data_IF_368312532815
#
_entry.id   IF_368312532815
#
_cell.length_a   1.000
_cell.length_b   1.000
_cell.length_c   1.000
_cell.angle_alpha   90.00
_cell.angle_beta   90.00
_cell.angle_gamma   90.00
#
_symmetry.space_group_name_H-M   'P 1'
#
loop_
_entity.id
_entity.type
_entity.pdbx_description
1 polymer ?
#
# COMPACT_ATOMS: atom_id res chain seq x y z
N UNK A 1 -25.75 16.44 4.85
CA UNK A 1 -24.40 15.77 4.87
C UNK A 1 -24.32 14.47 4.44
N UNK A 2 -25.21 13.62 5.03
CA UNK A 2 -25.13 11.89 5.18
C UNK A 2 -25.23 11.42 3.73
N UNK A 3 -25.52 12.28 2.79
CA UNK A 3 -25.26 11.59 0.80
C UNK A 3 -24.34 12.39 0.81
N UNK A 4 -23.60 13.23 1.11
CA UNK A 4 -21.99 13.14 1.30
C UNK A 4 -21.10 12.41 1.56
N UNK A 5 -21.03 12.04 3.03
CA UNK A 5 -20.58 11.29 3.73
C UNK A 5 -20.71 9.52 2.89
N UNK A 6 -21.67 9.21 2.38
CA UNK A 6 -21.82 7.98 1.68
C UNK A 6 -21.68 7.63 0.20
N UNK A 7 -21.22 8.96 -0.20
CA UNK A 7 -20.70 9.00 -1.87
C UNK A 7 -19.06 8.88 -1.19
N UNK A 8 -18.63 9.45 -0.20
CA UNK A 8 -17.20 9.59 -0.46
C UNK A 8 -16.81 8.05 0.18
N UNK A 9 -17.43 7.29 1.19
CA UNK A 9 -17.48 5.98 1.76
C UNK A 9 -17.50 5.16 0.28
N UNK A 10 -18.23 5.07 -0.76
CA UNK A 10 -18.20 4.48 -2.16
C UNK A 10 -16.80 5.07 -2.52
N UNK A 11 -16.90 6.04 -3.20
CA UNK A 11 -15.81 6.36 -4.12
C UNK A 11 -14.41 5.89 -3.34
N UNK A 12 -14.34 6.23 -2.20
CA UNK A 12 -13.30 5.88 -1.77
C UNK A 12 -11.95 5.09 -1.97
N UNK A 13 -12.31 3.49 -1.89
CA UNK A 13 -11.61 2.60 -2.52
C UNK A 13 -11.53 3.04 -4.13
N UNK A 14 -12.63 3.44 -4.80
CA UNK A 14 -12.26 3.44 -6.49
C UNK A 14 -11.34 4.90 -6.66
N UNK A 15 -11.44 5.53 -5.77
CA UNK A 15 -9.99 6.45 -5.79
C UNK A 15 -8.95 5.84 -5.82
N UNK A 16 -8.77 5.40 -4.68
CA UNK A 16 -7.19 4.33 -3.89
C UNK A 16 -6.62 3.74 -5.07
N UNK A 17 -7.40 2.97 -6.00
CA UNK A 17 -7.55 1.21 -6.85
C UNK A 17 -6.77 2.75 -7.78
N UNK A 18 -7.38 3.74 -8.25
CA UNK A 18 -6.90 4.28 -9.35
C UNK A 18 -5.43 4.97 -9.35
N UNK A 19 -5.15 5.46 -7.82
CA UNK A 19 -4.54 6.33 -7.88
C UNK A 19 -2.71 4.94 -7.93
N UNK A 20 -3.04 3.67 -7.72
CA UNK A 20 -2.79 2.57 -7.33
C UNK A 20 -2.31 2.25 -8.62
N UNK A 21 -3.04 2.24 -9.54
CA UNK A 21 -3.26 1.40 -10.99
C UNK A 21 -2.43 2.20 -11.43
N UNK A 22 -2.61 3.88 -11.55
CA UNK A 22 -1.42 4.57 -12.07
C UNK A 22 -0.18 4.70 -11.94
N UNK A 23 0.40 4.59 -10.43
CA UNK A 23 1.65 4.53 -10.03
C UNK A 23 1.90 3.03 -10.53
N UNK A 24 1.40 2.11 -10.45
CA UNK A 24 1.44 0.50 -11.29
C UNK A 24 2.12 1.00 -12.50
N UNK A 25 1.78 1.46 -13.63
CA UNK A 25 1.22 1.58 -14.84
C UNK A 25 2.90 2.31 -14.87
N UNK A 26 3.17 3.05 -14.36
CA UNK A 26 4.53 3.96 -14.54
C UNK A 26 5.50 3.07 -14.07
N UNK A 27 5.41 2.41 -12.87
CA UNK A 27 6.24 1.48 -12.69
C UNK A 27 6.68 0.93 -13.56
N UNK A 28 5.68 -0.49 -13.91
CA UNK A 28 5.81 -1.41 -15.01
C UNK A 28 6.21 -0.49 -16.58
N UNK A 29 5.79 0.53 -17.02
CA UNK A 29 6.65 1.31 -18.44
C UNK A 29 7.95 1.42 -17.75
N UNK A 30 8.32 1.99 -16.62
CA UNK A 30 9.99 2.12 -16.44
C UNK A 30 10.56 1.20 -16.73
N UNK A 31 10.15 -0.43 -16.30
CA UNK A 31 10.96 -1.26 -16.00
C UNK A 31 11.09 -2.06 -17.27
N UNK A 32 9.59 -1.62 -18.19
CA UNK A 32 10.11 -1.95 -19.82
C UNK A 32 10.85 -1.15 -20.57
N UNK A 33 10.99 0.50 -20.54
CA UNK A 33 11.63 1.28 -21.02
C UNK A 33 13.57 1.11 -20.92
N UNK A 34 13.65 0.59 -19.47
CA UNK A 34 14.81 -0.25 -18.99
C UNK A 34 16.04 -0.29 -19.89
N UNK A 35 17.11 -0.06 -20.47
CA UNK A 35 18.18 -0.93 -21.64
C UNK A 35 18.78 -1.40 -20.71
N UNK A 36 19.27 -1.41 -19.19
CA UNK A 36 20.03 -2.00 -18.76
C UNK A 36 19.51 -2.99 -17.45
N UNK A 37 20.11 -4.21 -17.54
CA UNK A 37 19.77 -5.24 -16.88
C UNK A 37 19.64 -5.23 -15.54
N UNK A 38 18.23 -4.67 -14.86
CA UNK A 38 18.07 -4.44 -13.81
C UNK A 38 18.02 -5.71 -12.45
N UNK A 39 18.69 -5.48 -11.56
CA UNK A 39 19.07 -6.34 -11.20
C UNK A 39 17.44 -6.89 -10.08
N UNK A 40 17.39 -7.94 -9.51
CA UNK A 40 16.11 -8.39 -9.00
C UNK A 40 15.75 -7.59 -7.37
N UNK A 41 16.67 -6.92 -6.90
CA UNK A 41 16.33 -5.84 -6.20
C UNK A 41 15.16 -4.96 -6.39
N UNK A 42 15.58 -4.16 -7.50
CA UNK A 42 15.00 -3.05 -7.97
C UNK A 42 13.59 -3.71 -8.36
N UNK A 43 13.05 -5.12 -8.32
CA UNK A 43 12.02 -5.15 -8.82
C UNK A 43 11.06 -5.18 -6.99
N UNK A 44 11.50 -5.54 -6.41
CA UNK A 44 10.94 -5.89 -5.08
C UNK A 44 9.89 -4.59 -4.65
N UNK A 45 10.45 -2.93 -4.76
CA UNK A 45 9.65 -2.22 -3.89
C UNK A 45 7.80 -2.61 -4.86
N UNK A 46 7.97 -2.80 -6.29
CA UNK A 46 6.35 -2.99 -6.78
C UNK A 46 5.94 -4.21 -6.43
N UNK A 47 6.82 -5.27 -5.90
CA UNK A 47 6.18 -6.38 -5.48
C UNK A 47 5.43 -5.98 -4.46
N UNK A 48 6.37 -5.81 -2.99
CA UNK A 48 5.53 -5.41 -2.17
C UNK A 48 4.74 -4.24 -2.29
N UNK A 49 4.35 -3.29 -2.57
CA UNK A 49 3.92 -2.69 -3.32
C UNK A 49 1.98 -2.94 -3.71
N UNK A 50 2.14 -3.76 -4.46
CA UNK A 50 1.17 -4.78 -5.20
C UNK A 50 0.45 -5.38 -3.95
N UNK A 51 1.80 -6.18 -3.12
CA UNK A 51 1.19 -6.98 -1.81
C UNK A 51 0.46 -5.92 -0.59
N UNK A 52 0.73 -5.03 -0.45
CA UNK A 52 0.43 -3.94 0.57
C UNK A 52 -0.87 -3.33 -0.08
N UNK A 53 -0.95 -3.12 -1.22
CA UNK A 53 -2.26 -2.99 -1.81
C UNK A 53 -3.36 -4.16 -1.85
N UNK A 54 -3.20 -5.04 -2.21
CA UNK A 54 -3.70 -6.42 -1.75
C UNK A 54 -4.34 -6.24 -0.25
N UNK A 55 -3.54 -5.96 0.67
CA UNK A 55 -3.53 -6.27 2.14
C UNK A 55 -4.79 -5.25 2.59
N UNK A 56 -4.74 -3.91 1.99
CA UNK A 56 -5.59 -2.91 2.88
C UNK A 56 -7.08 -3.08 1.59
N UNK A 57 -6.81 -3.39 0.63
CA UNK A 57 -8.14 -3.88 0.18
C UNK A 57 -8.71 -5.20 0.79
N UNK A 58 -8.07 -6.23 1.03
CA UNK A 58 -8.78 -7.16 1.93
C UNK A 58 -9.04 -6.67 3.47
N UNK A 59 -9.14 -5.77 3.71
CA UNK A 59 -9.55 -5.15 5.20
C UNK A 59 -10.81 -4.33 4.94
N UNK A 60 -12.19 -5.02 5.64
CA UNK A 60 -13.16 -4.63 6.00
C UNK A 60 -13.40 -3.43 6.75
N UNK A 61 -13.43 -2.10 6.22
CA UNK A 61 -14.07 -1.27 7.24
C UNK A 61 -14.78 -0.94 8.09
N UNK A 62 -16.01 -1.88 7.87
CA UNK A 62 -16.82 -2.11 8.62
C UNK A 62 -16.67 -2.73 10.06
N UNK A 63 -15.36 -3.76 10.30
CA UNK A 63 -14.82 -4.30 11.08
C UNK A 63 -13.99 -3.47 12.04
N UNK A 64 -13.52 -1.82 11.64
CA UNK A 64 -12.74 -0.65 12.31
C UNK A 64 -13.18 0.16 13.55
N UNK A 65 -14.70 0.24 13.01
CA UNK A 65 -15.63 0.93 13.83
C UNK A 65 -16.01 0.83 15.08
N UNK A 66 -15.18 1.22 15.94
CA UNK A 66 -16.01 0.85 17.53
C UNK A 66 -17.33 1.08 17.87
N UNK A 67 -18.42 0.82 16.69
CA UNK A 67 -19.64 1.52 16.96
C UNK A 67 -20.25 -0.27 16.79
N UNK A 68 -19.74 -0.85 16.34
CA UNK A 68 -20.21 -2.40 16.37
C UNK A 68 -19.55 -3.27 17.06
N UNK A 69 -21.43 -3.25 17.84
CA UNK A 69 -21.24 -3.95 18.99
C UNK A 69 -21.91 -5.33 18.49
N UNK A 70 -20.86 -6.60 18.62
CA UNK A 70 -21.32 -7.99 18.79
C UNK A 70 -21.37 -8.79 20.25
N UNK A 71 -22.59 -9.20 20.18
CA UNK A 71 -23.38 -9.83 21.28
C UNK A 71 -22.88 -10.81 21.78
N UNK A 72 -22.06 -11.87 20.97
CA UNK A 72 -20.95 -12.76 21.11
C UNK A 72 -19.19 -12.47 20.61
N UNK A 73 -18.80 -12.42 22.08
CA UNK A 73 -17.34 -12.19 22.11
C UNK A 73 -16.42 -11.99 21.07
N UNK A 74 -15.85 -10.42 21.08
CA UNK A 74 -15.00 -9.94 20.15
C UNK A 74 -13.32 -10.22 19.59
N UNK A 75 -13.26 -11.38 19.52
CA UNK A 75 -12.40 -11.57 18.68
C UNK A 75 -11.59 -11.51 17.73
N UNK A 76 -12.47 -10.47 16.86
CA UNK A 76 -12.21 -9.79 15.15
C UNK A 76 -11.03 -8.75 15.45
N UNK A 77 -11.69 -7.79 16.48
CA UNK A 77 -11.17 -6.41 15.85
C UNK A 77 -9.66 -6.31 16.00
N UNK A 78 -8.81 -6.79 16.74
CA UNK A 78 -7.90 -6.74 17.13
C UNK A 78 -6.51 -7.71 16.27
N UNK A 79 -7.04 -8.11 15.08
CA UNK A 79 -6.58 -8.92 14.06
C UNK A 79 -6.89 -8.09 12.56
N UNK A 80 -7.60 -7.15 12.60
CA UNK A 80 -7.52 -6.13 11.76
C UNK A 80 -6.83 -4.76 11.83
N UNK A 81 -6.60 -4.47 13.32
CA UNK A 81 -5.70 -4.09 13.82
C UNK A 81 -4.29 -3.82 13.44
N UNK A 82 -3.85 -5.49 13.73
CA UNK A 82 -2.76 -5.79 13.32
C UNK A 82 -2.37 -6.19 11.85
N UNK A 83 -2.92 -6.35 11.44
CA UNK A 83 -2.90 -6.66 9.71
C UNK A 83 -3.08 -4.98 9.19
N UNK A 84 -3.38 -4.11 9.62
CA UNK A 84 -3.43 -2.95 8.96
C UNK A 84 -1.73 -2.37 9.39
N UNK A 85 -1.53 -2.68 10.65
CA UNK A 85 0.05 -2.47 11.36
C UNK A 85 0.75 -3.12 10.27
N UNK A 86 1.05 -4.30 10.04
CA UNK A 86 1.58 -4.91 9.12
C UNK A 86 1.76 -4.17 7.72
N UNK A 87 0.88 -4.01 6.87
CA UNK A 87 0.27 -3.32 5.97
C UNK A 87 1.21 -2.31 5.82
N UNK A 88 0.84 -1.66 6.93
CA UNK A 88 1.70 0.05 7.06
C UNK A 88 3.35 -0.50 7.23
N UNK A 89 3.58 -0.72 8.02
CA UNK A 89 5.59 -1.35 8.01
C UNK A 89 5.61 -1.78 6.86
N UNK A 90 5.02 -2.67 6.02
CA UNK A 90 5.54 -2.95 4.96
C UNK A 90 5.60 -2.32 3.78
N UNK A 91 4.37 -0.64 4.00
CA UNK A 91 4.56 0.47 3.32
C UNK A 91 5.26 0.94 3.33
N UNK A 92 6.15 1.04 4.36
CA UNK A 92 7.43 2.44 4.52
C UNK A 92 8.51 1.24 4.57
N UNK A 93 8.18 0.28 4.93
CA UNK A 93 9.87 -0.29 4.47
C UNK A 93 9.98 -0.06 2.83
N UNK A 94 9.10 -0.37 1.89
CA UNK A 94 9.38 -0.44 0.87
C UNK A 94 9.57 0.89 0.06
N UNK A 95 8.64 2.22 0.25
CA UNK A 95 9.35 3.10 0.05
C UNK A 95 10.66 3.52 1.11
N UNK A 96 11.01 3.35 2.45
CA UNK A 96 12.40 3.52 2.48
C UNK A 96 13.68 3.06 1.84
N UNK A 97 13.43 1.55 1.16
CA UNK A 97 13.85 0.58 0.56
C UNK A 97 14.17 1.12 -0.79
N UNK A 98 13.11 1.50 -1.40
CA UNK A 98 13.18 2.45 -2.99
C UNK A 98 14.26 3.56 -2.77
N UNK A 99 14.09 4.88 -1.80
CA UNK A 99 15.06 5.67 -1.60
C UNK A 99 16.08 5.31 -0.63
N UNK A 100 16.38 4.60 -0.46
CA UNK A 100 17.60 4.16 0.41
C UNK A 100 18.62 3.31 -1.09
N UNK A 101 18.05 2.49 -2.34
CA UNK A 101 18.73 1.89 -3.19
C UNK A 101 18.86 3.73 -4.03
N UNK A 102 17.87 4.40 -4.22
CA UNK A 102 18.45 5.46 -4.97
C UNK A 102 19.63 6.14 -4.49
N UNK A 103 19.45 6.75 -3.19
CA UNK A 103 20.54 7.52 -2.63
C UNK A 103 21.88 6.77 -2.78
N UNK A 104 21.88 5.77 -1.96
CA UNK A 104 22.97 4.82 -1.79
C UNK A 104 23.97 4.83 -3.73
N UNK A 105 22.66 5.03 -4.51
CA UNK A 105 23.38 4.72 -5.94
C UNK A 105 23.74 6.04 -6.70
N UNK A 106 23.67 7.03 -5.87
CA UNK A 106 24.21 8.54 -6.00
C UNK A 106 25.56 8.75 -6.08
N UNK A 107 26.29 9.12 -6.73
CA UNK A 107 27.79 9.34 -7.15
C UNK A 107 28.33 10.61 -5.50
N UNK A 108 26.89 11.73 -4.89
CA UNK A 108 27.45 12.07 -3.94
C UNK A 108 27.48 11.90 -2.53
N UNK A 109 27.56 10.36 -2.50
CA UNK A 109 27.56 9.32 -1.21
C UNK A 109 28.46 8.95 -0.71
N UNK A 110 29.59 9.16 -1.94
CA UNK A 110 30.79 8.61 -1.91
C UNK A 110 31.79 9.81 -1.41
N UNK A 111 31.39 11.15 -1.41
CA UNK A 111 32.47 11.60 -1.29
C UNK A 111 32.52 12.08 0.59
#
# INVERSE_FOLDING_TARGET
MENLALLWGIMGPGVAGAVFGAGWWFWVDAVVCSSVQVSFLHYLPGIFASLAALMFNAVNKDEIGNDYYSPYGDDSEWRVKLWLFVAYVVSFVCLAGSVGISAFSSPLARL
#
